data_IF_352978654728
#
_entry.id   IF_352978654728
#
_cell.length_a   1.000
_cell.length_b   1.000
_cell.length_c   1.000
_cell.angle_alpha   90.00
_cell.angle_beta   90.00
_cell.angle_gamma   90.00
#
_symmetry.space_group_name_H-M   'P 1'
#
loop_
_entity.id
_entity.type
_entity.pdbx_description
1 polymer ?
#
# COMPACT_ATOMS: atom_id res chain seq x y z
N UNK A 1 1.18 8.80 -3.09
CA UNK A 1 -0.22 8.09 -2.43
C UNK A 1 -0.77 9.65 -2.07
N UNK A 2 -0.22 9.88 -0.99
CA UNK A 2 -0.98 10.95 0.36
C UNK A 2 -0.86 12.14 -0.61
N UNK A 3 -0.30 12.90 -1.29
CA UNK A 3 -0.67 13.69 -1.55
C UNK A 3 -1.75 14.02 -2.54
N UNK A 4 -1.88 13.13 -3.62
CA UNK A 4 -3.29 13.67 -4.06
C UNK A 4 -4.46 12.83 -3.37
N UNK A 5 -4.21 12.25 -2.14
CA UNK A 5 -5.17 12.14 -1.15
C UNK A 5 -5.65 13.73 -0.51
N UNK A 6 -4.64 14.28 0.06
CA UNK A 6 -4.46 15.41 1.02
C UNK A 6 -5.18 16.16 -0.25
N UNK A 7 -5.17 16.40 -1.45
CA UNK A 7 -5.76 17.33 -3.03
C UNK A 7 -7.15 17.10 -2.74
N UNK A 8 -7.78 15.82 -2.78
CA UNK A 8 -9.19 15.52 -2.39
C UNK A 8 -9.79 15.67 -1.44
N UNK A 9 -9.27 15.85 -0.05
CA UNK A 9 -9.74 16.45 1.30
C UNK A 9 -10.21 17.62 1.06
N UNK A 10 -8.91 18.53 0.60
CA UNK A 10 -8.60 20.02 0.25
C UNK A 10 -9.80 20.30 -0.75
N UNK A 11 -10.47 20.16 -1.92
CA UNK A 11 -11.19 19.92 -2.74
C UNK A 11 -12.72 19.46 -2.40
N UNK A 12 -12.79 18.56 -1.09
CA UNK A 12 -14.15 18.52 -0.54
C UNK A 12 -14.43 19.58 0.31
N UNK A 13 -13.43 20.76 0.88
CA UNK A 13 -14.11 21.95 1.94
C UNK A 13 -13.11 21.68 3.77
N UNK A 14 -12.52 20.45 3.51
CA UNK A 14 -11.48 20.12 4.52
C UNK A 14 -10.35 21.17 5.04
N UNK A 15 -10.47 21.74 6.35
CA UNK A 15 -9.12 22.24 6.81
C UNK A 15 -7.76 21.52 7.08
N UNK A 16 -7.10 21.54 6.07
CA UNK A 16 -6.00 20.74 6.13
C UNK A 16 -4.52 21.31 6.94
N UNK A 17 -3.71 20.99 7.58
CA UNK A 17 -2.58 20.66 8.08
C UNK A 17 -1.78 19.56 7.56
N UNK A 18 -0.76 19.83 6.83
CA UNK A 18 0.11 18.92 6.43
C UNK A 18 1.65 18.36 7.10
N UNK A 19 2.34 17.85 7.25
CA UNK A 19 3.58 17.33 7.58
C UNK A 19 4.26 16.41 6.64
N UNK A 20 5.53 17.01 5.88
CA UNK A 20 6.52 16.05 5.43
C UNK A 20 7.82 16.33 5.73
N UNK A 21 8.29 15.17 5.66
CA UNK A 21 9.87 15.45 6.14
C UNK A 21 10.37 15.99 5.05
N UNK A 22 10.34 16.23 4.09
CA UNK A 22 10.71 16.69 2.79
C UNK A 22 9.86 18.20 3.20
N UNK A 23 9.72 18.85 3.06
CA UNK A 23 8.98 20.00 3.01
C UNK A 23 8.64 20.90 1.85
N UNK A 24 9.58 20.77 0.76
CA UNK A 24 9.40 20.95 -0.90
C UNK A 24 8.34 19.54 -1.53
N UNK A 25 7.95 18.67 -0.98
CA UNK A 25 6.80 17.94 -1.44
C UNK A 25 5.57 17.92 -1.15
N UNK A 26 5.24 18.91 0.02
CA UNK A 26 3.97 19.09 0.75
C UNK A 26 3.55 21.08 -0.56
N UNK A 27 4.72 21.67 -1.10
CA UNK A 27 4.57 22.58 -2.05
C UNK A 27 3.10 23.17 -2.60
N UNK A 28 2.47 22.01 -3.22
CA UNK A 28 1.86 21.68 -4.36
C UNK A 28 0.39 21.98 -3.63
N UNK A 29 0.12 21.62 -2.12
CA UNK A 29 -0.74 21.28 -1.43
C UNK A 29 -0.90 22.68 -0.48
N UNK A 30 0.22 23.13 -0.11
CA UNK A 30 0.48 24.82 0.18
C UNK A 30 -0.24 25.52 -0.57
N UNK A 31 -0.29 25.98 -1.94
CA UNK A 31 -0.53 26.14 -3.17
C UNK A 31 -2.17 26.23 -3.18
N UNK A 32 -2.39 24.93 -2.90
CA UNK A 32 -4.38 24.77 -2.60
C UNK A 32 -4.47 24.61 -1.36
N UNK A 33 -4.24 25.19 -0.20
CA UNK A 33 -4.63 25.68 0.68
C UNK A 33 -4.33 24.86 2.19
N UNK A 34 -3.17 24.21 1.98
CA UNK A 34 -3.01 23.22 2.78
C UNK A 34 -1.79 24.11 3.87
N UNK A 35 -2.01 23.93 5.07
CA UNK A 35 -0.77 24.73 6.24
C UNK A 35 0.05 23.86 6.55
N UNK A 36 1.41 24.21 6.12
CA UNK A 36 2.64 23.58 6.60
C UNK A 36 2.93 23.72 8.15
N UNK A 37 2.92 22.43 8.50
CA UNK A 37 3.40 22.28 9.74
C UNK A 37 4.96 21.53 9.81
N UNK A 38 5.40 22.52 10.92
CA UNK A 38 6.97 21.69 11.20
C UNK A 38 7.08 20.79 12.01
N UNK A 39 6.06 19.61 12.44
CA UNK A 39 6.48 18.49 12.81
C UNK A 39 5.17 17.80 12.97
N UNK A 40 5.01 16.27 13.21
CA UNK A 40 3.65 16.22 13.38
C UNK A 40 2.98 16.29 14.61
N UNK A 41 3.67 16.57 15.96
CA UNK A 41 2.97 17.13 16.85
C UNK A 41 1.61 18.43 16.75
N UNK A 42 3.04 19.74 15.73
CA UNK A 42 2.48 21.05 15.18
C UNK A 42 0.98 20.40 14.03
N UNK A 43 1.40 19.84 13.56
CA UNK A 43 -0.11 19.19 12.27
C UNK A 43 -1.28 18.35 12.68
N UNK A 44 -0.76 18.00 14.46
CA UNK A 44 -1.55 17.07 15.42
C UNK A 44 -2.62 18.67 16.05
N UNK A 45 -1.89 19.08 16.14
CA UNK A 45 -2.53 19.59 16.97
C UNK A 45 -4.12 20.70 16.62
N UNK A 46 -5.05 20.68 17.24
CA UNK A 46 -6.86 20.92 17.15
C UNK A 46 -7.19 20.15 15.76
N UNK A 47 -6.67 19.05 15.29
CA UNK A 47 -7.14 17.72 14.28
C UNK A 47 -8.18 17.36 14.90
N UNK A 48 -9.20 17.38 14.68
CA UNK A 48 -9.93 16.25 14.46
C UNK A 48 -10.08 14.50 14.22
N UNK A 49 -9.03 14.69 12.83
CA UNK A 49 -8.73 13.58 12.19
C UNK A 49 -7.31 13.58 11.89
N UNK A 50 -6.35 12.78 11.87
CA UNK A 50 -5.27 12.45 11.96
C UNK A 50 -5.08 11.37 11.33
N UNK A 51 -4.29 11.76 10.16
CA UNK A 51 -3.76 10.72 8.38
C UNK A 51 -2.34 10.56 8.76
N UNK A 52 -2.28 8.81 8.39
CA UNK A 52 -0.86 9.19 8.26
C UNK A 52 -0.52 7.95 7.00
N UNK A 53 0.20 8.16 6.26
CA UNK A 53 0.62 7.56 4.75
C UNK A 53 1.51 7.20 4.51
N UNK A 54 2.79 6.36 5.03
CA UNK A 54 4.56 6.25 5.10
C UNK A 54 4.49 4.77 5.03
N UNK A 55 5.78 4.58 4.76
CA UNK A 55 6.33 3.10 3.59
C UNK A 55 6.14 2.01 4.91
N UNK A 56 6.77 2.54 5.96
CA UNK A 56 6.93 1.47 7.21
C UNK A 56 6.64 1.57 8.09
N UNK A 57 6.47 0.31 9.05
CA UNK A 57 5.79 0.25 10.38
C UNK A 57 6.37 1.35 11.51
N UNK A 58 8.12 1.49 10.92
CA UNK A 58 8.98 2.45 11.93
C UNK A 58 8.46 3.63 11.88
N UNK A 59 8.29 3.85 10.23
CA UNK A 59 7.92 5.64 10.03
C UNK A 59 6.33 5.96 10.70
N UNK A 60 5.34 5.01 10.78
CA UNK A 60 4.28 5.41 11.38
C UNK A 60 4.52 5.62 12.62
N UNK A 61 5.24 4.57 13.54
CA UNK A 61 5.46 4.77 14.98
C UNK A 61 6.14 6.15 15.29
N UNK A 62 7.58 6.26 14.79
CA UNK A 62 8.22 7.67 14.89
C UNK A 62 6.95 8.73 14.43
N UNK A 63 6.26 8.44 12.72
CA UNK A 63 5.17 9.93 13.40
C UNK A 63 4.06 9.96 13.98
N UNK A 64 3.63 8.82 14.45
CA UNK A 64 2.53 8.97 15.94
C UNK A 64 3.60 9.65 17.23
N UNK A 65 4.41 8.51 17.69
CA UNK A 65 5.19 8.34 19.27
C UNK A 65 6.33 9.28 18.75
N UNK A 66 7.48 9.40 18.04
CA UNK A 66 8.87 10.10 17.96
C UNK A 66 8.85 11.15 18.54
N UNK A 67 9.58 11.49 19.13
CA UNK A 67 9.98 13.40 19.20
C UNK A 67 8.88 14.47 18.33
N UNK A 68 8.19 14.89 18.93
CA UNK A 68 7.51 15.85 18.28
C UNK A 68 6.11 15.11 17.42
N UNK A 69 6.10 14.08 18.02
CA UNK A 69 5.10 12.67 16.97
C UNK A 69 3.68 13.90 17.87
N UNK A 70 3.00 13.20 16.55
CA UNK A 70 1.38 13.82 16.29
C UNK A 70 0.62 13.09 17.63
N UNK A 71 0.82 12.57 18.79
CA UNK A 71 -0.09 11.64 19.85
C UNK A 71 0.32 12.78 21.06
N UNK A 72 1.19 13.58 21.09
CA UNK A 72 1.77 14.51 21.76
C UNK A 72 1.11 15.99 21.51
N UNK A 73 0.11 16.08 20.17
CA UNK A 73 -0.57 16.70 20.01
C UNK A 73 -1.80 16.99 20.00
N UNK A 74 -2.74 15.46 19.70
CA UNK A 74 -4.10 15.04 19.32
C UNK A 74 -4.58 15.28 20.98
N UNK A 75 -6.11 15.60 20.66
CA UNK A 75 -6.67 15.82 22.08
C UNK A 75 -7.89 14.19 22.06
N UNK A 76 -8.19 14.17 23.48
CA UNK A 76 -8.73 12.99 23.56
C UNK A 76 -10.03 13.33 22.86
N UNK A 77 -10.52 12.09 21.95
CA UNK A 77 -11.65 11.88 21.25
C UNK A 77 -11.24 12.30 20.11
N UNK A 78 -10.02 12.62 19.50
CA UNK A 78 -9.16 12.73 18.22
C UNK A 78 -9.37 11.34 17.24
N UNK A 79 -9.17 11.17 16.17
CA UNK A 79 -8.65 9.97 15.56
C UNK A 79 -7.71 9.63 14.98
N UNK A 80 -6.96 8.81 14.55
CA UNK A 80 -5.52 8.35 13.93
C UNK A 80 -6.63 7.70 12.91
N UNK A 81 -6.13 7.72 11.10
CA UNK A 81 -6.16 6.85 9.84
C UNK A 81 -5.16 6.44 9.92
N UNK A 82 -4.11 5.33 9.72
CA UNK A 82 -3.23 5.13 9.29
C UNK A 82 -3.50 4.39 7.16
N UNK A 83 -3.37 5.48 6.22
CA UNK A 83 -3.63 4.31 5.35
C UNK A 83 -1.79 3.35 4.84
N UNK A 84 -1.42 3.72 5.45
CA UNK A 84 -0.18 3.09 5.25
C UNK A 84 -0.33 1.41 5.31
N UNK A 85 0.52 0.58 4.85
CA UNK A 85 1.36 -0.96 4.65
C UNK A 85 1.68 -1.07 5.17
N UNK A 86 1.41 -1.99 6.57
CA UNK A 86 2.43 -2.09 8.05
C UNK A 86 2.18 -3.50 8.74
N UNK A 87 2.54 -3.37 10.16
CA UNK A 87 2.75 -4.81 10.66
C UNK A 87 1.30 -4.54 10.99
N UNK A 88 0.47 -5.49 10.84
CA UNK A 88 -1.10 -5.53 11.99
C UNK A 88 -1.03 -6.15 13.68
N UNK A 89 0.40 -6.68 14.06
CA UNK A 89 0.73 -6.64 15.40
C UNK A 89 1.11 -5.53 15.82
N UNK A 90 1.96 -5.12 15.49
CA UNK A 90 2.27 -3.57 15.62
C UNK A 90 1.12 -2.34 15.28
N UNK A 91 0.08 -2.46 14.87
CA UNK A 91 -0.73 -1.56 14.61
C UNK A 91 -1.88 -2.00 15.67
N UNK A 92 -2.01 -2.92 16.14
CA UNK A 92 -2.60 -3.17 17.51
C UNK A 92 -1.83 -2.53 18.61
N UNK A 93 -0.99 -2.53 18.93
CA UNK A 93 0.01 -1.71 19.74
C UNK A 93 0.22 -0.36 19.52
N UNK A 94 0.10 -0.04 18.54
CA UNK A 94 -0.26 1.79 18.45
C UNK A 94 -1.58 2.18 18.67
N UNK A 95 -2.62 1.18 18.35
CA UNK A 95 -4.14 1.59 18.84
C UNK A 95 -4.15 1.49 20.13
N UNK A 96 -3.87 0.12 21.00
CA UNK A 96 -3.79 0.15 22.39
C UNK A 96 -3.15 1.74 23.12
N UNK A 97 -1.87 2.00 22.23
CA UNK A 97 -1.17 3.27 23.14
C UNK A 97 -2.33 4.58 23.36
N UNK A 98 -2.66 4.59 21.71
CA UNK A 98 -3.88 6.40 21.51
C UNK A 98 -5.11 5.84 22.53
N UNK A 99 -5.30 4.70 22.44
CA UNK A 99 -6.55 4.47 23.38
C UNK A 99 -6.49 4.99 25.08
N UNK A 100 -5.26 4.63 25.47
CA UNK A 100 -4.82 5.41 27.13
C UNK A 100 -4.92 6.76 27.01
N UNK A 101 -4.81 7.35 25.81
CA UNK A 101 -4.89 8.77 25.52
C UNK A 101 -6.25 8.94 25.31
N UNK A 102 -7.41 8.46 25.67
CA UNK A 102 -8.65 8.79 24.65
C UNK A 102 -8.60 8.90 23.27
N UNK A 103 -7.53 8.77 22.12
CA UNK A 103 -7.14 8.67 20.82
C UNK A 103 -7.78 7.37 20.52
N UNK A 104 -9.04 7.34 19.30
CA UNK A 104 -9.24 6.20 18.58
C UNK A 104 -8.24 5.87 17.13
N UNK A 105 -8.35 5.21 16.70
CA UNK A 105 -7.84 4.99 15.29
C UNK A 105 -8.25 3.73 14.90
N UNK A 106 -8.25 4.00 13.26
CA UNK A 106 -8.70 3.25 12.47
C UNK A 106 -7.39 2.55 11.23
N UNK A 107 -6.84 1.78 11.11
CA UNK A 107 -6.17 1.32 9.72
C UNK A 107 -6.90 1.10 8.88
N UNK A 108 -6.29 1.29 7.91
CA UNK A 108 -7.51 2.27 6.24
C UNK A 108 -6.30 1.69 5.24
N UNK A 109 -5.50 0.09 4.88
CA UNK A 109 -4.65 0.04 4.04
C UNK A 109 -5.15 0.12 3.01
N UNK A 110 -5.04 0.45 1.25
CA UNK A 110 -5.81 1.14 0.18
C UNK A 110 -4.77 0.09 -0.61
N UNK A 111 -5.76 -0.24 -1.58
CA UNK A 111 -5.46 -0.69 -3.28
C UNK A 111 -6.31 0.30 -4.08
N UNK A 112 -5.41 -0.10 -5.14
CA UNK A 112 -5.53 0.90 -6.14
C UNK A 112 -4.13 1.84 -7.25
N UNK A 113 -3.11 2.19 -6.46
CA UNK A 113 -2.16 2.44 -6.68
C UNK A 113 -2.18 3.91 -6.72
N UNK A 114 -1.29 4.55 -7.47
CA UNK A 114 -1.31 6.30 -7.55
C UNK A 114 -2.51 6.60 -8.51
N UNK A 115 -3.02 5.65 -9.28
CA UNK A 115 -4.31 5.86 -10.55
C UNK A 115 -5.47 5.90 -9.16
N UNK A 116 -6.03 5.15 -8.63
CA UNK A 116 -6.87 5.18 -7.70
C UNK A 116 -6.65 6.06 -6.53
N UNK A 117 -5.43 6.65 -6.10
CA UNK A 117 -5.15 8.00 -5.27
C UNK A 117 -5.72 9.18 -5.99
N UNK A 118 -5.00 9.27 -7.09
CA UNK A 118 -5.72 10.33 -8.40
C UNK A 118 -7.22 10.47 -8.55
N UNK A 119 -7.77 9.04 -8.66
CA UNK A 119 -8.66 9.53 -9.25
C UNK A 119 -10.27 9.07 -8.27
N UNK A 120 -9.21 9.44 -6.72
CA UNK A 120 -10.05 9.49 -5.90
C UNK A 120 -11.14 7.63 -5.76
N UNK A 121 -10.57 6.80 -6.54
CA UNK A 121 -11.56 5.33 -6.77
C UNK A 121 -10.92 4.12 -5.72
N UNK A 122 -10.02 4.66 -4.95
CA UNK A 122 -8.97 3.54 -3.69
C UNK A 122 -10.13 2.67 -3.51
N UNK A 123 -9.90 1.55 -3.12
CA UNK A 123 -10.16 0.45 -1.87
C UNK A 123 -9.76 0.65 -0.88
N UNK A 124 -10.34 0.76 0.39
CA UNK A 124 -9.92 1.05 1.72
C UNK A 124 -10.25 -0.07 2.32
N UNK A 125 -9.49 -0.85 2.87
CA UNK A 125 -9.58 -1.75 3.80
C UNK A 125 -9.64 -1.72 5.37
N UNK A 126 -10.44 -1.36 5.65
CA UNK A 126 -10.76 -1.01 7.58
C UNK A 126 -11.13 -1.57 8.63
N UNK A 127 -9.43 -1.75 9.30
CA UNK A 127 -9.87 -2.23 11.14
C UNK A 127 -9.75 -1.53 11.78
N UNK A 128 -10.77 -1.71 13.15
CA UNK A 128 -10.77 -0.93 13.90
C UNK A 128 -12.16 -0.90 14.56
N UNK A 129 -12.67 0.01 15.24
CA UNK A 129 -14.56 0.06 15.58
C UNK A 129 -15.49 0.47 14.26
N UNK A 130 -16.48 -0.12 14.30
CA UNK A 130 -17.16 0.47 13.17
C UNK A 130 -18.07 1.55 13.47
N UNK A 131 -18.21 1.63 14.59
CA UNK A 131 -18.68 3.20 14.86
C UNK A 131 -17.96 4.18 14.57
N UNK A 132 -16.44 4.01 14.87
CA UNK A 132 -15.67 5.15 13.60
C UNK A 132 -15.70 5.41 12.81
N UNK A 133 -15.73 4.24 11.72
CA UNK A 133 -15.72 3.55 10.17
C UNK A 133 -16.76 4.65 10.10
N UNK A 134 -18.30 4.22 11.25
CA UNK A 134 -19.27 5.32 10.39
C UNK A 134 -19.29 6.44 10.30
N UNK A 135 -18.99 6.99 11.50
CA UNK A 135 -18.21 8.81 12.09
C UNK A 135 -17.51 9.16 10.51
N UNK A 136 -16.67 8.43 10.44
CA UNK A 136 -15.25 8.78 9.44
C UNK A 136 -15.80 8.51 7.93
N UNK A 137 -16.86 7.86 7.34
CA UNK A 137 -17.46 7.16 6.34
C UNK A 137 -17.28 8.61 5.28
N UNK A 138 -17.36 9.68 5.12
CA UNK A 138 -17.92 10.65 4.82
C UNK A 138 -16.47 11.53 4.29
N UNK A 139 -15.29 11.32 5.05
CA UNK A 139 -13.87 11.71 4.88
C UNK A 139 -12.89 10.03 3.97
N UNK A 140 -13.53 9.04 4.20
CA UNK A 140 -12.53 8.27 3.80
C UNK A 140 -13.18 8.23 2.11
N UNK A 141 -14.86 8.38 1.42
CA UNK A 141 -15.44 8.46 0.44
C UNK A 141 -14.79 9.80 -0.17
N UNK A 142 -14.44 10.47 0.28
CA UNK A 142 -13.71 11.71 -0.56
C UNK A 142 -11.97 11.14 -1.13
N UNK A 143 -11.76 9.41 -0.67
CA UNK A 143 -10.55 8.77 -0.88
C UNK A 143 -10.62 7.46 -2.02
N UNK A 144 -12.04 6.96 -1.82
CA UNK A 144 -12.03 5.90 -2.64
C UNK A 144 -13.55 5.48 -2.42
N UNK A 145 -13.56 4.90 -3.45
CA UNK A 145 -15.55 4.16 -3.88
C UNK A 145 -15.70 2.63 -2.83
N UNK A 146 -14.72 2.36 -2.47
CA UNK A 146 -14.75 0.79 -1.87
C UNK A 146 -14.30 0.79 -0.60
N UNK A 147 -15.40 1.16 0.51
CA UNK A 147 -14.89 1.00 1.96
C UNK A 147 -15.50 -0.01 2.97
N UNK A 148 -14.38 -0.98 2.99
CA UNK A 148 -14.82 -2.57 3.60
C UNK A 148 -14.32 -2.32 5.13
N UNK A 149 -15.26 -2.66 6.22
CA UNK A 149 -14.92 -2.78 7.14
C UNK A 149 -14.90 -4.65 7.42
N UNK A 150 -13.13 -4.72 8.05
CA UNK A 150 -12.92 -6.13 8.03
C UNK A 150 -13.39 -6.58 9.51
N UNK A 151 -12.84 -5.80 10.34
CA UNK A 151 -12.61 -6.10 11.36
C UNK A 151 -12.09 -5.32 12.93
N UNK A 152 -11.71 -5.61 14.32
CA UNK A 152 -11.11 -4.87 14.74
C UNK A 152 -9.27 -4.22 14.76
N UNK A 153 -9.40 -3.39 15.28
CA UNK A 153 -6.86 -3.15 14.96
C UNK A 153 -6.35 -3.96 14.22
N UNK A 154 -5.79 -3.80 12.94
CA UNK A 154 -5.09 -4.51 12.46
C UNK A 154 -5.55 -5.30 11.36
N UNK A 155 -6.79 -5.42 11.39
CA UNK A 155 -7.54 -6.18 10.76
C UNK A 155 -7.44 -5.90 8.87
N UNK A 156 -7.80 -4.62 8.72
CA UNK A 156 -7.23 -3.51 7.75
C UNK A 156 -5.87 -4.25 7.24
N UNK A 157 -4.81 -4.31 7.81
CA UNK A 157 -3.71 -4.69 7.69
C UNK A 157 -3.62 -6.11 7.11
N UNK A 158 -4.44 -7.07 7.60
CA UNK A 158 -4.41 -8.88 7.63
C UNK A 158 -4.82 -8.78 6.09
N UNK A 159 -5.95 -7.90 5.71
CA UNK A 159 -6.36 -7.95 4.47
C UNK A 159 -5.97 -7.04 3.45
N UNK A 160 -4.82 -6.01 3.41
CA UNK A 160 -3.97 -5.87 2.44
C UNK A 160 -2.69 -6.93 2.67
N UNK A 161 -2.62 -7.68 3.54
CA UNK A 161 -1.77 -9.03 3.37
C UNK A 161 -2.13 -9.53 2.32
N UNK A 162 -3.31 -10.11 2.94
CA UNK A 162 -4.02 -11.21 1.46
C UNK A 162 -3.79 -10.52 0.60
N UNK A 163 -4.59 -9.10 0.27
CA UNK A 163 -4.27 -8.54 -0.98
C UNK A 163 -2.82 -8.68 -2.00
N UNK A 164 -1.88 -8.46 -1.00
CA UNK A 164 -0.60 -8.45 -1.48
C UNK A 164 -0.17 -9.77 -1.89
N UNK A 165 -0.54 -10.91 -0.98
CA UNK A 165 -0.14 -12.20 -1.57
C UNK A 165 -0.85 -12.62 -2.78
N UNK A 166 -2.05 -12.11 -2.65
CA UNK A 166 -2.98 -12.73 -3.71
C UNK A 166 -2.66 -11.85 -5.05
N UNK A 167 -2.05 -10.81 -5.17
CA UNK A 167 -1.91 -10.23 -6.54
C UNK A 167 -0.37 -10.47 -6.54
N UNK A 168 0.89 -10.51 -6.22
CA UNK A 168 2.04 -10.57 -6.38
C UNK A 168 2.51 -12.11 -6.68
N UNK A 169 1.92 -13.17 -5.69
CA UNK A 169 2.05 -14.02 -6.16
C UNK A 169 1.20 -14.78 -7.63
N UNK A 170 0.31 -13.56 -8.69
CA UNK A 170 -0.73 -13.98 -9.42
C UNK A 170 0.60 -13.07 -10.69
N UNK A 171 1.69 -12.20 -10.57
CA UNK A 171 2.37 -11.25 -11.19
C UNK A 171 3.45 -12.55 -11.68
N UNK A 172 3.99 -13.42 -10.33
CA UNK A 172 5.06 -14.00 -10.42
C UNK A 172 4.27 -15.17 -11.75
N UNK A 173 2.65 -15.76 -11.24
CA UNK A 173 2.15 -16.72 -12.67
C UNK A 173 2.70 -16.12 -13.72
N UNK A 174 2.29 -15.01 -13.70
CA UNK A 174 2.04 -14.02 -15.17
C UNK A 174 3.47 -14.39 -15.86
N UNK A 175 4.19 -13.84 -15.18
CA UNK A 175 5.99 -13.94 -15.93
C UNK A 175 6.64 -15.12 -16.02
N UNK A 176 6.18 -16.31 -14.97
CA UNK A 176 6.72 -17.97 -15.63
C UNK A 176 5.42 -18.23 -17.15
N UNK A 177 4.35 -17.68 -16.73
CA UNK A 177 3.81 -18.10 -18.04
C UNK A 177 4.17 -17.07 -19.51
N UNK A 178 4.34 -16.28 -19.29
CA UNK A 178 5.09 -15.09 -20.68
C UNK A 178 6.43 -16.07 -20.92
N UNK A 179 7.48 -16.78 -19.80
CA UNK A 179 8.78 -16.79 -20.61
C UNK A 179 8.37 -18.47 -21.35
N UNK A 180 7.38 -19.06 -20.21
CA UNK A 180 7.24 -20.37 -20.53
C UNK A 180 6.45 -20.50 -22.62
N UNK A 181 6.04 -19.32 -22.60
CA UNK A 181 5.65 -19.46 -24.11
C UNK A 181 6.40 -18.80 -25.05
N UNK A 182 7.47 -17.81 -24.67
CA UNK A 182 9.02 -17.53 -25.36
C UNK A 182 9.73 -18.50 -25.79
N UNK A 183 9.66 -19.55 -24.33
CA UNK A 183 11.12 -20.92 -24.52
C UNK A 183 10.22 -21.88 -25.48
N UNK A 184 8.88 -21.73 -25.70
CA UNK A 184 8.55 -22.85 -27.05
C UNK A 184 8.41 -22.07 -28.24
N UNK A 185 8.83 -20.93 -28.05
CA UNK A 185 8.35 -20.44 -29.29
C UNK A 185 7.41 -20.11 -30.07
N UNK A 186 6.08 -19.96 -29.01
CA UNK A 186 5.11 -19.34 -29.16
C UNK A 186 5.36 -17.72 -28.79
N UNK A 187 4.07 -16.90 -29.93
CA UNK A 187 3.78 -15.64 -30.04
C UNK A 187 3.44 -15.06 -28.66
N UNK A 188 4.33 -14.46 -27.71
CA UNK A 188 3.64 -14.45 -26.61
C UNK A 188 2.26 -13.56 -26.41
N UNK A 189 2.70 -12.71 -27.24
CA UNK A 189 1.44 -11.52 -27.18
C UNK A 189 -0.31 -12.23 -27.61
N UNK A 190 0.07 -13.28 -28.05
CA UNK A 190 -1.36 -13.96 -28.91
C UNK A 190 -1.47 -14.84 -27.33
N UNK A 191 -0.66 -15.27 -26.91
CA UNK A 191 -0.75 -16.51 -25.91
C UNK A 191 -1.54 -15.21 -24.77
N UNK A 192 -0.47 -14.00 -24.46
CA UNK A 192 -1.44 -13.50 -23.84
C UNK A 192 -3.01 -12.82 -24.12
N UNK A 193 -3.38 -12.54 -25.16
CA UNK A 193 -4.49 -12.25 -25.47
C UNK A 193 -5.38 -13.37 -25.45
N UNK A 194 -4.88 -14.60 -25.77
CA UNK A 194 -6.25 -15.88 -25.19
C UNK A 194 -5.97 -16.40 -23.97
N UNK A 195 -5.25 -15.66 -23.05
CA UNK A 195 -5.50 -16.12 -21.23
C UNK A 195 -6.13 -15.15 -21.05
N UNK A 196 -6.41 -13.90 -21.19
CA UNK A 196 -6.66 -12.83 -20.51
C UNK A 196 -8.41 -12.75 -21.22
N UNK A 197 -8.84 -13.38 -22.09
CA UNK A 197 -10.44 -14.17 -22.65
C UNK A 197 -10.71 -15.37 -21.57
N UNK A 198 -9.73 -16.07 -21.24
CA UNK A 198 -10.21 -17.47 -20.49
C UNK A 198 -10.52 -17.38 -18.94
N UNK A 199 -10.26 -18.75 -18.19
CA UNK A 199 -10.36 -18.29 -16.67
C UNK A 199 -9.14 -17.82 -16.57
N UNK A 200 -8.23 -17.63 -17.00
CA UNK A 200 -6.64 -17.07 -16.55
C UNK A 200 -6.89 -15.64 -16.25
N UNK A 201 -7.42 -15.18 -17.00
CA UNK A 201 -7.92 -13.63 -16.85
C UNK A 201 -8.01 -13.18 -15.21
N UNK A 202 -6.83 -11.88 -15.05
CA UNK A 202 -7.46 -11.27 -13.68
C UNK A 202 -6.99 -10.23 -14.21
N UNK A 203 -7.27 -8.78 -13.16
CA UNK A 203 -6.66 -7.26 -13.28
C UNK A 203 -5.65 -7.49 -13.54
N UNK A 204 -4.48 -8.33 -12.44
CA UNK A 204 -3.28 -8.35 -12.60
C UNK A 204 -2.48 -8.56 -13.98
N UNK A 205 -2.88 -9.94 -14.81
CA UNK A 205 -2.43 -9.96 -15.91
C UNK A 205 -2.88 -8.89 -16.96
N UNK A 206 -4.28 -8.18 -16.58
CA UNK A 206 -4.66 -7.01 -17.89
C UNK A 206 -3.36 -5.95 -17.50
N UNK A 207 -3.04 -5.84 -16.48
CA UNK A 207 -1.97 -4.66 -16.29
C UNK A 207 -0.99 -5.07 -16.16
N UNK A 208 -0.01 -6.17 -15.95
CA UNK A 208 1.37 -6.66 -16.11
C UNK A 208 1.48 -7.71 -17.45
N UNK A 209 0.80 -8.14 -17.83
CA UNK A 209 1.19 -8.73 -19.18
C UNK A 209 1.50 -8.06 -20.18
N UNK A 210 0.56 -6.79 -20.77
CA UNK A 210 1.45 -6.01 -21.70
C UNK A 210 2.70 -5.56 -21.29
N UNK A 211 3.16 -4.83 -19.53
CA UNK A 211 4.36 -4.89 -19.74
C UNK A 211 5.30 -5.93 -20.20
N UNK A 212 5.13 -6.99 -19.66
CA UNK A 212 5.98 -8.17 -19.43
C UNK A 212 6.67 -8.08 -21.13
N UNK A 213 4.91 -8.04 -22.38
CA UNK A 213 5.50 -8.19 -24.04
C UNK A 213 6.27 -7.02 -24.23
N UNK A 214 5.57 -5.79 -24.00
CA UNK A 214 5.92 -4.70 -24.43
C UNK A 214 7.70 -4.24 -23.92
N UNK A 215 8.12 -5.29 -22.87
CA UNK A 215 9.91 -4.93 -22.21
C UNK A 215 9.51 -3.50 -21.22
N UNK A 216 8.07 -2.87 -21.18
CA UNK A 216 8.14 -2.15 -20.23
C UNK A 216 8.17 -1.96 -18.62
N UNK A 217 9.33 -2.05 -17.99
CA UNK A 217 9.77 -1.98 -16.84
C UNK A 217 9.55 -0.65 -15.61
N UNK A 218 9.31 0.44 -16.67
CA UNK A 218 9.09 1.24 -16.20
C UNK A 218 8.00 1.54 -14.55
N UNK A 219 8.25 2.13 -13.70
CA UNK A 219 8.01 1.77 -12.56
C UNK A 219 5.89 2.34 -12.37
N UNK A 220 5.35 1.42 -12.54
CA UNK A 220 4.13 1.83 -11.74
C UNK A 220 3.70 1.72 -10.45
N UNK A 221 4.17 0.48 -10.11
CA UNK A 221 4.41 0.05 -8.72
C UNK A 221 5.56 -0.12 -8.59
N UNK A 222 6.96 0.57 -7.76
CA UNK A 222 8.38 -0.22 -7.35
C UNK A 222 8.01 -1.56 -6.84
N UNK A 223 8.73 -2.33 -7.44
CA UNK A 223 9.12 -3.84 -6.80
C UNK A 223 9.61 -4.19 -5.31
N UNK A 224 10.34 -2.84 -4.41
CA UNK A 224 11.16 -2.92 -3.30
C UNK A 224 9.92 -2.92 -2.24
N UNK A 225 8.38 -2.09 -2.61
CA UNK A 225 7.63 -1.94 -1.93
C UNK A 225 6.84 -3.41 -1.72
N UNK A 226 6.32 -4.05 -3.02
CA UNK A 226 6.00 -5.16 -2.99
C UNK A 226 6.97 -6.29 -2.12
N UNK A 227 7.95 -6.19 -2.28
CA UNK A 227 9.32 -6.62 -1.49
C UNK A 227 8.94 -6.48 -0.19
N UNK A 228 8.91 -5.42 0.51
CA UNK A 228 8.70 -4.99 2.03
C UNK A 228 7.22 -5.48 2.12
N UNK A 229 6.36 -5.27 1.17
CA UNK A 229 5.05 -5.72 1.78
C UNK A 229 4.94 -7.17 1.91
N UNK A 230 5.36 -8.28 1.06
CA UNK A 230 6.03 -9.58 1.08
C UNK A 230 6.84 -9.96 2.88
N UNK A 231 7.83 -9.19 3.18
CA UNK A 231 8.28 -9.25 3.99
C UNK A 231 7.33 -9.18 5.33
N UNK A 232 6.67 -8.60 5.15
CA UNK A 232 5.61 -8.71 6.50
C UNK A 232 4.62 -10.11 6.54
N UNK A 233 4.14 -9.89 5.38
CA UNK A 233 3.41 -11.67 4.66
C UNK A 233 4.32 -12.65 5.02
N UNK A 234 5.25 -12.78 4.99
CA UNK A 234 6.53 -13.88 5.67
C UNK A 234 6.44 -13.93 7.09
N UNK A 235 7.05 -12.63 7.77
CA UNK A 235 6.89 -12.47 9.17
C UNK A 235 5.75 -12.61 9.77
N UNK A 236 4.23 -12.42 9.76
CA UNK A 236 2.88 -12.81 9.81
C UNK A 236 2.88 -14.64 9.34
N UNK A 237 3.16 -15.25 8.99
CA UNK A 237 3.15 -16.46 8.68
C UNK A 237 3.84 -17.36 9.33
N UNK A 238 5.16 -16.90 9.59
CA UNK A 238 5.80 -17.22 10.62
C UNK A 238 5.39 -17.57 12.23
N UNK A 239 5.21 -16.59 12.78
CA UNK A 239 4.17 -16.00 13.93
C UNK A 239 3.09 -16.80 13.98
N UNK A 240 2.27 -17.29 13.04
CA UNK A 240 1.49 -18.30 13.19
C UNK A 240 1.68 -19.96 12.68
N UNK A 241 3.01 -19.83 12.51
CA UNK A 241 2.97 -21.34 11.43
C UNK A 241 2.54 -21.75 10.72
N UNK A 242 2.43 -20.86 9.73
CA UNK A 242 1.74 -20.78 8.46
C UNK A 242 2.64 -21.61 7.26
N UNK A 243 1.99 -22.59 6.34
CA UNK A 243 3.27 -23.02 5.59
C UNK A 243 2.51 -22.51 4.14
N UNK A 244 3.11 -21.22 3.84
CA UNK A 244 2.42 -20.25 2.56
C UNK A 244 3.66 -20.57 1.41
N UNK A 245 3.76 -22.05 0.67
CA UNK A 245 4.43 -21.75 -0.19
C UNK A 245 4.95 -20.99 -1.25
N UNK A 246 3.50 -21.05 -2.06
CA UNK A 246 3.70 -19.92 -3.09
C UNK A 246 4.26 -18.40 -2.73
N UNK A 247 3.91 -17.84 -1.43
CA UNK A 247 4.85 -16.72 -0.58
C UNK A 247 5.85 -16.94 -0.86
N UNK A 248 6.78 -17.90 0.12
CA UNK A 248 7.89 -17.84 0.36
C UNK A 248 8.54 -18.38 -1.29
N UNK A 249 8.18 -19.04 -2.50
CA UNK A 249 8.95 -18.65 -3.59
C UNK A 249 8.67 -17.20 -4.19
N UNK A 250 7.74 -16.60 -3.81
CA UNK A 250 8.02 -15.25 -4.78
C UNK A 250 8.37 -14.16 -3.66
N UNK A 251 8.27 -14.59 -2.15
CA UNK A 251 9.34 -13.81 -1.65
C UNK A 251 10.86 -13.77 -2.23
N UNK A 252 11.27 -14.95 -2.11
CA UNK A 252 12.47 -15.26 -2.93
C UNK A 252 12.68 -14.42 -4.17
N UNK A 253 12.18 -14.33 -4.94
CA UNK A 253 11.76 -13.73 -6.04
C UNK A 253 11.89 -12.28 -6.26
N UNK A 254 11.45 -11.69 -5.12
CA UNK A 254 11.42 -10.01 -4.82
C UNK A 254 12.96 -10.03 -4.49
N UNK A 255 13.17 -10.63 -3.89
CA UNK A 255 14.51 -10.45 -3.23
C UNK A 255 15.59 -10.35 -4.61
N UNK A 256 15.62 -11.56 -4.88
CA UNK A 256 16.78 -11.47 -6.29
C UNK A 256 16.40 -9.80 -7.38
N UNK A 257 15.43 -10.17 -7.47
CA UNK A 257 15.04 -8.87 -8.37
C UNK A 257 15.29 -7.09 -7.43
N UNK A 258 15.28 -7.09 -6.31
CA UNK A 258 16.35 -6.27 -5.54
C UNK A 258 17.29 -6.49 -5.13
N UNK A 259 17.81 -7.68 -5.16
CA UNK A 259 18.90 -7.52 -5.22
C UNK A 259 20.20 -7.71 -6.68
N UNK A 260 19.42 -7.48 -7.81
CA UNK A 260 19.98 -7.31 -8.87
C UNK A 260 20.04 -5.40 -9.32
N UNK A 261 19.47 -5.22 -8.81
CA UNK A 261 19.00 -3.33 -8.42
C UNK A 261 18.08 -3.09 -9.12
N UNK A 262 17.29 -3.75 -9.46
CA UNK A 262 15.79 -3.39 -10.03
C UNK A 262 14.87 -2.97 -8.82
N UNK A 263 15.00 -2.86 -7.73
CA UNK A 263 13.97 -2.43 -6.96
C UNK A 263 13.54 -1.65 -7.01
N UNK A 264 13.65 -0.13 -7.69
CA UNK A 264 13.07 0.64 -8.65
C UNK A 264 11.86 0.60 -9.66
N UNK A 265 12.32 -0.48 -10.41
CA UNK A 265 11.19 -1.21 -11.49
C UNK A 265 10.40 -1.44 -10.92
N UNK A 266 9.65 -1.53 -12.25
CA UNK A 266 7.61 -2.13 -11.86
C UNK A 266 8.23 -3.98 -11.74
N UNK A 267 7.10 -4.10 -10.41
CA UNK A 267 7.11 -5.71 -10.26
C UNK A 267 7.38 -6.40 -11.18
N UNK A 268 6.40 -5.77 -12.85
CA UNK A 268 6.40 -6.65 -14.04
C UNK A 268 8.15 -7.43 -14.15
N UNK A 269 9.17 -6.54 -13.89
CA UNK A 269 10.14 -7.38 -13.99
C UNK A 269 10.82 -8.54 -13.03
N UNK A 270 9.79 -9.04 -12.40
CA UNK A 270 9.98 -10.73 -11.79
C UNK A 270 10.46 -11.45 -13.38
N UNK A 271 10.25 -11.01 -14.02
CA UNK A 271 10.37 -11.74 -15.67
C UNK A 271 11.75 -11.86 -16.40
N UNK A 272 11.92 -10.45 -15.28
CA UNK A 272 14.12 -10.33 -15.86
C UNK A 272 14.37 -11.39 -14.98
N UNK A 273 14.24 -11.43 -13.58
CA UNK A 273 15.14 -12.52 -12.80
C UNK A 273 14.63 -13.93 -13.20
N UNK A 274 13.57 -14.04 -14.01
CA UNK A 274 12.87 -15.79 -14.15
C UNK A 274 14.36 -15.45 -15.63
N UNK A 275 14.49 -14.89 -16.88
CA UNK A 275 15.20 -14.83 -17.78
C UNK A 275 16.52 -14.98 -17.25
N UNK A 276 17.40 -14.64 -16.12
CA UNK A 276 18.23 -14.27 -15.71
C UNK A 276 18.75 -15.80 -15.26
N UNK A 277 17.99 -15.80 -14.33
CA UNK A 277 17.47 -17.63 -13.95
C UNK A 277 17.64 -19.05 -15.19
N UNK A 278 17.36 -18.51 -15.50
CA UNK A 278 17.26 -19.68 -16.96
C UNK A 278 18.10 -19.23 -18.33
N UNK A 279 18.95 -18.90 -18.27
CA UNK A 279 20.27 -17.89 -19.32
C UNK A 279 19.24 -17.51 -20.28
N UNK A 280 18.59 -16.79 -20.42
CA UNK A 280 18.19 -16.28 -21.75
C UNK A 280 18.25 -14.44 -21.24
N UNK A 281 19.26 -14.19 -21.69
CA UNK A 281 19.06 -12.55 -21.91
C UNK A 281 17.90 -11.61 -22.86
#
# INVERSE_FOLDING_TARGET
MGSPMIGHLLAAGHAVQVYARRPDAARELVARGAVLAASAEQAARGAQVFCTNVTRTEDVEQVLFGEAGAAAGLSAGAVVIDFSTISAVATRGMAARLAQQGIRMLDCPVSGGEKGAREATLSIMVGGEAAVLDELRPVLQCLGKTITHIGGHGDGQVAKACNQLAQVVTIQGIAEAMLFAKRNGADVGRVLSALQSGFASSRMLDLMGPRMVARDFAAGIEARLHQKDFALVIEMSQALGLALPAASVTSQQLNALVGQGWGRDDTSSLLRVLEALNGSA
#
